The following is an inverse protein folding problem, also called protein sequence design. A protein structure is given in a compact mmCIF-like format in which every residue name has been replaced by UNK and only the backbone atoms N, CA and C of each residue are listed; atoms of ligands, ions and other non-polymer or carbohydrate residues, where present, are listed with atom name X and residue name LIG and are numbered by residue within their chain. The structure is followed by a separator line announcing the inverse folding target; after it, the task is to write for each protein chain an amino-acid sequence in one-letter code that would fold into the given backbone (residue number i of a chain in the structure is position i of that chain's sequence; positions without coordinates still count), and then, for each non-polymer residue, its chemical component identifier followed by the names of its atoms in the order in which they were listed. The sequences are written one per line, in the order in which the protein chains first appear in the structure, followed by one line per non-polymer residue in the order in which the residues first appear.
data_IF_666998000786
#
_entry.id   IF_666998000786
#
_cell.length_a   1.000
_cell.length_b   1.000
_cell.length_c   1.000
_cell.angle_alpha   90.00
_cell.angle_beta   90.00
_cell.angle_gamma   90.00
#
_symmetry.space_group_name_H-M   'P 1'
#
loop_
_entity.id
_entity.type
_entity.pdbx_description
1 polymer ?
#
# COMPACT_ATOMS: atom_id res chain seq x y z
N UNK A 1 -38.41 17.68 -4.96
CA UNK A 1 -37.79 16.95 -5.54
C UNK A 1 -36.38 16.50 -5.91
N UNK A 2 -35.37 17.32 -4.46
CA UNK A 2 -34.27 16.92 -4.27
C UNK A 2 -33.16 16.27 -3.69
N UNK A 3 -34.09 15.65 -2.78
CA UNK A 3 -33.48 14.50 -1.64
C UNK A 3 -33.95 13.07 -1.89
N UNK A 4 -34.47 12.82 -2.80
CA UNK A 4 -34.31 11.27 -3.52
C UNK A 4 -33.34 11.32 -4.60
N UNK A 5 -32.59 11.86 -5.53
CA UNK A 5 -31.84 11.96 -6.43
C UNK A 5 -30.58 11.79 -5.41
N UNK A 6 -30.55 12.44 -4.67
CA UNK A 6 -28.74 12.64 -3.97
C UNK A 6 -29.00 10.57 -2.96
N UNK A 7 -29.94 10.62 -3.01
CA UNK A 7 -29.56 8.78 -2.17
C UNK A 7 -29.48 8.06 -3.72
N UNK A 8 -30.32 7.94 -4.84
CA UNK A 8 -30.06 7.01 -5.58
C UNK A 8 -28.49 7.57 -6.48
N UNK A 9 -27.75 8.25 -6.31
CA UNK A 9 -26.28 9.37 -6.88
C UNK A 9 -25.49 8.36 -5.86
N UNK A 10 -25.96 8.64 -4.52
CA UNK A 10 -24.85 7.73 -3.25
C UNK A 10 -25.10 6.27 -3.55
N UNK A 11 -26.67 5.80 -4.04
CA UNK A 11 -26.47 4.34 -3.99
C UNK A 11 -25.95 3.97 -5.33
N UNK A 12 -26.01 4.73 -6.69
CA UNK A 12 -25.15 4.23 -7.92
C UNK A 12 -23.58 4.15 -7.65
N UNK A 13 -22.98 5.54 -6.95
CA UNK A 13 -21.84 5.48 -6.68
C UNK A 13 -20.98 4.24 -5.27
N UNK A 14 -22.13 4.14 -4.58
CA UNK A 14 -22.02 2.75 -3.92
C UNK A 14 -22.11 1.65 -4.80
N UNK A 15 -22.33 1.38 -5.95
CA UNK A 15 -22.87 0.05 -6.38
C UNK A 15 -21.45 -0.05 -7.32
N UNK A 16 -21.00 1.12 -7.95
CA UNK A 16 -19.72 1.28 -8.63
C UNK A 16 -18.59 0.83 -7.94
N UNK A 17 -18.83 1.31 -6.87
CA UNK A 17 -17.70 0.66 -5.64
C UNK A 17 -17.82 -0.78 -5.33
N UNK A 18 -19.15 -1.49 -5.33
CA UNK A 18 -19.38 -2.37 -5.02
C UNK A 18 -18.98 -3.91 -5.49
N UNK A 19 -18.38 -3.23 -6.87
CA UNK A 19 -17.61 -4.69 -7.80
C UNK A 19 -16.11 -4.82 -7.67
N UNK A 20 -16.01 -3.78 -6.56
CA UNK A 20 -14.14 -4.42 -6.26
C UNK A 20 -14.33 -5.52 -5.73
N UNK A 21 -14.07 -6.82 -6.03
CA UNK A 21 -13.46 -7.76 -5.43
C UNK A 21 -13.03 -7.96 -4.08
N UNK A 22 -13.63 -8.23 -3.06
CA UNK A 22 -12.85 -7.96 -1.75
C UNK A 22 -11.95 -8.85 -1.47
N UNK A 23 -10.23 -8.06 -1.42
CA UNK A 23 -9.47 -8.52 -1.45
C UNK A 23 -8.63 -9.27 -1.17
N UNK A 24 -9.71 -10.24 0.38
CA UNK A 24 -9.36 -11.09 1.54
C UNK A 24 -10.28 -11.91 1.79
N UNK A 25 -9.58 -13.23 1.88
CA UNK A 25 -10.04 -14.22 2.51
C UNK A 25 -11.34 -14.71 2.06
N UNK A 26 -12.43 -14.08 2.25
CA UNK A 26 -13.99 -13.97 2.74
C UNK A 26 -14.72 -14.42 0.97
N UNK A 27 -13.90 -13.78 0.57
CA UNK A 27 -14.28 -13.97 -1.28
C UNK A 27 -13.20 -14.15 -2.28
N UNK A 28 -11.77 -14.86 -1.80
CA UNK A 28 -10.87 -15.33 -2.67
C UNK A 28 -11.44 -16.97 -2.87
N UNK A 29 -11.17 -17.12 -3.97
CA UNK A 29 -11.05 -18.77 -4.53
C UNK A 29 -10.06 -18.79 -4.04
N UNK A 30 -9.73 -20.63 -3.92
CA UNK A 30 -8.95 -21.32 -3.74
C UNK A 30 -7.72 -20.95 -4.66
N UNK A 31 -7.57 -21.35 -5.72
CA UNK A 31 -6.66 -20.66 -6.83
C UNK A 31 -5.94 -19.36 -7.12
N UNK A 32 -6.84 -18.83 -6.84
CA UNK A 32 -5.59 -16.91 -6.44
C UNK A 32 -5.61 -16.87 -4.96
N UNK A 33 -5.90 -17.42 -3.80
CA UNK A 33 -5.24 -17.01 -2.65
C UNK A 33 -3.74 -18.44 -2.55
N UNK A 34 -4.29 -19.74 -3.53
CA UNK A 34 -2.58 -19.79 -3.45
C UNK A 34 -1.53 -19.70 -4.55
N UNK A 35 -2.13 -18.68 -5.67
CA UNK A 35 -1.28 -17.80 -6.64
C UNK A 35 -0.11 -17.00 -5.72
N UNK A 36 -0.74 -16.33 -4.43
CA UNK A 36 -0.63 -15.52 -3.46
C UNK A 36 0.52 -15.63 -2.30
N UNK A 37 0.12 -17.09 -2.20
CA UNK A 37 0.81 -17.82 -1.28
C UNK A 37 2.50 -17.74 -2.59
N UNK A 38 2.49 -18.71 -3.31
CA UNK A 38 3.26 -19.04 -4.38
C UNK A 38 4.22 -17.91 -4.38
N UNK A 39 3.22 -16.38 -4.58
CA UNK A 39 4.42 -15.29 -5.06
C UNK A 39 4.90 -14.09 -3.86
N UNK A 40 4.30 -14.88 -2.82
CA UNK A 40 5.30 -14.80 -1.20
C UNK A 40 5.89 -15.23 -1.08
N UNK A 41 6.03 -16.93 -0.97
CA UNK A 41 7.28 -17.62 -1.07
C UNK A 41 8.21 -17.55 -2.32
N UNK A 42 8.29 -16.94 -3.29
CA UNK A 42 9.23 -16.61 -4.07
C UNK A 42 10.28 -15.04 -3.91
N UNK A 43 9.23 -14.20 -3.48
CA UNK A 43 9.72 -12.85 -2.91
C UNK A 43 10.50 -13.20 -1.83
N UNK A 44 9.96 -13.94 -0.61
CA UNK A 44 11.33 -14.10 0.27
C UNK A 44 12.25 -14.85 0.20
N UNK A 45 11.64 -16.10 -1.20
CA UNK A 45 13.23 -16.86 -1.30
C UNK A 45 14.10 -16.19 -2.02
N UNK A 46 13.75 -15.07 -2.86
CA UNK A 46 14.71 -14.13 -3.89
C UNK A 46 14.72 -12.52 -3.52
N UNK A 47 14.91 -12.33 -1.93
CA UNK A 47 15.56 -11.31 -1.10
C UNK A 47 16.26 -11.66 -0.33
N UNK A 48 17.25 -10.17 -0.39
CA UNK A 48 18.48 -11.12 0.53
C UNK A 48 18.38 -11.17 2.06
N UNK A 49 18.67 -11.78 2.66
CA UNK A 49 18.67 -12.38 4.63
C UNK A 49 19.17 -11.31 4.97
N UNK A 50 18.59 -9.82 5.33
CA UNK A 50 18.84 -8.97 6.14
C UNK A 50 18.61 -8.93 7.75
N UNK A 51 19.68 -7.99 8.64
CA UNK A 51 19.28 -8.13 9.92
C UNK A 51 17.69 -6.97 10.44
N UNK A 52 17.39 -6.35 8.89
CA UNK A 52 15.59 -5.27 9.20
C UNK A 52 14.80 -6.11 7.88
N UNK A 53 13.49 -5.61 8.22
CA UNK A 53 13.02 -5.74 6.99
C UNK A 53 13.53 -5.30 6.04
N UNK A 54 12.35 -6.26 4.71
CA UNK A 54 12.18 -6.10 3.51
C UNK A 54 11.30 -5.31 2.79
N UNK A 55 11.98 -3.93 2.34
CA UNK A 55 11.01 -3.26 1.76
C UNK A 55 11.05 -3.51 0.13
N UNK A 56 9.87 -4.11 -0.47
CA UNK A 56 8.98 -4.19 -1.57
C UNK A 56 8.44 -2.62 -2.27
N UNK A 57 8.47 -2.32 -3.44
CA UNK A 57 7.98 -1.30 -4.48
C UNK A 57 7.31 -2.53 -4.68
N UNK A 58 5.73 -2.31 -5.55
CA UNK A 58 4.95 -2.88 -6.17
C UNK A 58 4.12 -1.52 -7.16
N UNK A 59 4.80 -1.81 -8.63
CA UNK A 59 4.26 -1.08 -9.69
C UNK A 59 3.62 -1.84 -11.06
N UNK A 60 3.34 -1.31 -11.32
CA UNK A 60 2.70 -1.64 -13.13
C UNK A 60 3.47 -1.07 -14.72
N UNK A 61 3.43 -1.70 -15.46
CA UNK A 61 3.78 -0.70 -16.89
C UNK A 61 2.53 0.47 -17.28
N UNK A 62 1.42 -0.27 -16.76
CA UNK A 62 0.01 0.33 -17.23
C UNK A 62 -0.94 1.03 -16.05
N UNK A 63 -1.79 1.59 -16.07
CA UNK A 63 -2.87 2.08 -14.79
C UNK A 63 -3.79 0.67 -15.39
N UNK A 64 -4.55 0.79 -14.08
CA UNK A 64 -5.35 -0.49 -13.86
C UNK A 64 -4.94 -1.81 -14.46
N UNK A 65 -3.76 -2.10 -13.84
CA UNK A 65 -3.04 -3.33 -14.09
C UNK A 65 -3.21 -4.23 -12.67
N UNK A 66 -3.86 -3.48 -11.68
CA UNK A 66 -3.41 -4.70 -10.70
C UNK A 66 -3.15 -4.46 -9.84
N UNK A 67 -2.01 -3.44 -9.82
CA UNK A 67 -0.69 -3.18 -9.26
C UNK A 67 -1.23 -2.74 -7.24
N UNK A 68 -2.29 -2.13 -7.10
CA UNK A 68 -2.80 -1.60 -5.74
C UNK A 68 -3.56 -3.08 -5.29
N UNK A 69 -3.65 -3.94 -5.93
CA UNK A 69 -4.80 -5.29 -5.79
C UNK A 69 -3.49 -5.83 -5.50
N UNK A 70 -2.50 -5.94 -5.94
CA UNK A 70 -1.31 -7.42 -5.65
C UNK A 70 -1.11 -7.09 -4.23
N UNK A 71 -0.05 -5.32 -4.65
CA UNK A 71 -0.24 -5.31 -3.05
C UNK A 71 -0.58 -5.23 -1.88
N UNK A 72 -1.98 -4.79 -1.90
CA UNK A 72 -2.73 -5.45 -0.64
C UNK A 72 -2.80 -7.01 -0.69
N UNK A 73 -2.82 -8.02 -1.38
CA UNK A 73 -2.91 -9.45 -1.23
C UNK A 73 -1.86 -10.02 -0.84
N UNK A 74 -0.63 -9.27 -1.50
CA UNK A 74 0.44 -10.19 -1.09
C UNK A 74 1.01 -9.51 0.30
N UNK A 75 0.69 -8.46 1.07
CA UNK A 75 0.60 -7.73 1.87
C UNK A 75 -0.33 -8.79 3.40
N UNK A 76 -1.44 -8.63 3.02
CA UNK A 76 -2.04 -9.85 4.03
C UNK A 76 -1.76 -11.24 3.86
N UNK A 77 -0.86 -11.81 2.55
CA UNK A 77 -0.58 -13.11 2.51
C UNK A 77 0.83 -13.30 3.44
N UNK A 78 1.41 -12.14 3.26
CA UNK A 78 2.66 -11.96 4.36
C UNK A 78 2.41 -12.32 6.00
N UNK A 79 1.00 -11.19 5.94
CA UNK A 79 1.00 -10.78 7.12
C UNK A 79 0.23 -12.27 7.80
N UNK A 80 -0.91 -13.00 7.32
CA UNK A 80 -1.22 -14.08 7.77
C UNK A 80 -0.14 -15.49 7.75
N UNK A 81 0.46 -15.27 7.36
CA UNK A 81 1.90 -16.27 7.45
C UNK A 81 3.08 -15.99 8.80
N UNK A 82 2.24 -15.03 9.69
CA UNK A 82 2.92 -14.03 10.90
C UNK A 82 4.30 -13.48 10.69
N UNK A 83 4.10 -12.98 9.40
CA UNK A 83 5.05 -11.87 9.50
C UNK A 83 4.45 -10.79 9.60
N UNK A 84 5.46 -9.46 10.20
CA UNK A 84 4.93 -8.21 11.23
C UNK A 84 5.09 -7.24 9.20
N UNK A 85 4.12 -6.92 8.32
CA UNK A 85 3.91 -6.62 7.18
C UNK A 85 2.90 -5.28 7.11
N UNK A 86 4.07 -4.12 6.97
CA UNK A 86 3.24 -2.77 6.50
C UNK A 86 2.89 -2.98 4.80
N UNK A 87 1.83 -2.33 4.67
CA UNK A 87 1.76 -1.84 3.41
C UNK A 87 1.87 -0.44 3.53
N UNK A 88 2.13 0.28 2.23
CA UNK A 88 2.53 1.88 2.16
C UNK A 88 2.13 2.24 0.91
N UNK A 89 1.70 3.34 1.08
CA UNK A 89 0.04 3.73 -0.11
C UNK A 89 0.91 4.97 -0.75
N UNK A 90 1.44 4.76 -1.60
CA UNK A 90 2.61 5.54 -2.36
C UNK A 90 1.69 5.77 -3.36
N UNK A 91 1.20 5.55 -4.12
CA UNK A 91 0.87 6.49 -5.18
C UNK A 91 -0.34 7.33 -4.54
N UNK A 92 0.31 8.29 -4.16
CA UNK A 92 0.09 9.54 -4.25
C UNK A 92 -1.27 10.56 -5.12
N UNK A 93 -1.04 10.24 -6.18
CA UNK A 93 -1.68 11.25 -6.99
C UNK A 93 -3.05 10.15 -7.08
N UNK A 94 -3.09 9.01 -7.28
CA UNK A 94 -3.91 8.31 -7.13
C UNK A 94 -4.59 7.04 -6.19
N UNK A 95 -4.52 7.25 -5.10
CA UNK A 95 -4.62 6.43 -4.18
C UNK A 95 -5.54 5.66 -3.74
N UNK A 96 -5.53 4.29 -3.70
CA UNK A 96 -6.84 3.25 -4.29
C UNK A 96 -6.36 2.63 -2.82
N UNK A 97 -5.47 2.20 -2.26
CA UNK A 97 -5.17 1.10 -1.14
C UNK A 97 -6.14 1.22 0.21
N UNK A 98 -6.74 2.56 0.32
CA UNK A 98 -7.15 2.80 1.47
C UNK A 98 -8.72 2.70 1.28
N UNK A 99 -9.59 2.63 0.18
CA UNK A 99 -10.65 2.19 -0.64
C UNK A 99 -11.02 0.70 0.13
N UNK A 100 -9.54 0.03 0.14
CA UNK A 100 -9.86 -1.99 0.49
C UNK A 100 -10.21 -1.77 1.29
N UNK A 101 -10.06 -0.75 2.75
CA UNK A 101 -9.85 -0.94 3.81
C UNK A 101 -10.63 -0.35 4.80
N UNK A 102 -11.63 0.64 3.94
CA UNK A 102 -12.48 1.80 4.20
C UNK A 102 -12.00 2.76 5.51
N UNK A 103 -10.30 3.03 5.26
CA UNK A 103 -9.90 3.87 6.40
C UNK A 103 -9.66 5.30 5.87
N UNK A 104 -9.66 6.21 6.57
CA UNK A 104 -9.18 7.63 5.94
C UNK A 104 -7.86 7.56 5.11
N UNK A 105 -7.67 8.49 4.48
CA UNK A 105 -5.96 8.97 3.87
C UNK A 105 -5.42 9.50 4.60
N UNK A 106 -5.96 10.69 5.36
CA UNK A 106 -4.97 11.45 5.97
C UNK A 106 -5.18 11.28 7.60
N UNK A 107 -4.29 11.49 8.43
CA UNK A 107 -2.99 11.73 7.76
C UNK A 107 -1.97 10.29 7.36
N UNK A 108 -0.81 10.95 6.50
CA UNK A 108 -0.27 9.66 6.13
C UNK A 108 0.99 10.09 5.84
N UNK A 109 1.42 9.48 4.82
CA UNK A 109 2.82 9.24 4.60
C UNK A 109 3.18 10.81 3.62
N UNK A 110 2.51 11.35 3.29
CA UNK A 110 2.39 12.75 2.73
C UNK A 110 2.76 13.53 3.76
N UNK A 111 1.59 13.72 4.72
CA UNK A 111 2.11 14.26 6.09
C UNK A 111 3.69 14.30 7.08
N UNK A 112 3.95 13.12 6.84
CA UNK A 112 5.13 12.70 7.62
C UNK A 112 6.30 12.97 6.84
N UNK A 113 6.25 13.38 5.43
CA UNK A 113 7.20 13.39 4.54
C UNK A 113 7.60 15.34 3.99
N UNK A 114 6.21 16.25 4.65
CA UNK A 114 6.50 17.46 4.40
C UNK A 114 6.50 18.00 5.90
N UNK A 115 6.64 16.86 6.93
CA UNK A 115 6.91 17.52 8.27
C UNK A 115 5.87 18.03 9.18
N UNK A 116 4.47 18.00 8.21
CA UNK A 116 3.32 18.40 8.84
C UNK A 116 2.72 17.35 9.76
N UNK A 117 3.25 16.28 10.49
CA UNK A 117 2.99 15.40 11.09
C UNK A 117 4.46 14.89 11.46
N UNK A 118 4.54 15.19 13.26
CA UNK A 118 6.08 15.07 13.69
C UNK A 118 6.96 13.50 13.42
N UNK A 119 7.88 13.21 13.00
CA UNK A 119 8.17 11.55 13.57
C UNK A 119 8.09 11.06 14.45
N UNK A 120 7.73 11.42 15.70
CA UNK A 120 7.80 10.85 16.67
C UNK A 120 6.36 10.26 16.92
N UNK A 121 5.39 11.05 15.56
CA UNK A 121 4.26 10.35 15.68
C UNK A 121 3.87 9.43 14.83
N UNK A 122 4.64 8.85 14.51
CA UNK A 122 4.55 7.76 13.58
C UNK A 122 3.75 6.96 13.25
N UNK A 123 3.67 6.15 14.65
CA UNK A 123 2.88 5.17 15.02
C UNK A 123 1.39 5.43 15.08
N UNK A 124 1.45 6.61 15.22
CA UNK A 124 -0.33 7.02 15.43
C UNK A 124 -1.00 7.21 13.93
N UNK A 125 -0.11 7.55 13.07
CA UNK A 125 -0.26 7.63 11.55
C UNK A 125 -0.88 6.27 11.39
N UNK A 126 -0.05 5.10 11.34
CA UNK A 126 0.05 3.78 10.62
C UNK A 126 -1.25 3.08 11.39
N UNK A 127 -2.08 2.87 10.68
CA UNK A 127 -3.20 2.06 10.73
C UNK A 127 -3.13 0.47 11.13
N UNK A 128 -3.02 -0.22 12.22
CA UNK A 128 -3.63 -1.96 12.17
C UNK A 128 -4.86 -2.24 11.95
N UNK A 129 -4.67 -3.14 11.14
CA UNK A 129 -6.22 -3.84 10.04
C UNK A 129 -6.28 -5.07 10.98
N UNK A 130 -6.24 -5.38 12.27
CA UNK A 130 -6.97 -6.58 12.74
C UNK A 130 -8.05 -7.32 12.56
N UNK A 131 -9.03 -6.88 11.61
CA UNK A 131 -10.16 -7.50 10.97
C UNK A 131 -9.84 -8.45 10.39
N UNK A 132 -8.45 -7.97 9.33
CA UNK A 132 -7.53 -9.07 8.29
C UNK A 132 -6.65 -9.84 8.91
N UNK A 133 -6.01 -9.20 9.92
CA UNK A 133 -4.51 -9.90 10.20
C UNK A 133 -4.18 -8.84 11.72
N UNK A 134 -3.32 -9.23 12.92
CA UNK A 134 -2.75 -8.99 13.43
C UNK A 134 -1.54 -8.31 13.51
N UNK A 135 -1.24 -8.76 12.40
CA UNK A 135 0.18 -8.66 11.87
C UNK A 135 -0.03 -7.52 10.65
N UNK A 136 -0.61 -7.13 10.22
CA UNK A 136 -1.01 -6.21 8.68
C UNK A 136 -1.31 -4.59 9.60
N UNK A 137 -0.44 -4.14 8.93
CA UNK A 137 -0.84 -2.65 9.22
C UNK A 137 -0.54 -1.68 8.03
N UNK A 138 -1.43 -0.60 8.10
CA UNK A 138 -1.12 0.30 6.55
C UNK A 138 -1.12 1.69 7.24
N UNK A 139 0.12 2.28 6.30
CA UNK A 139 0.64 3.13 5.93
C UNK A 139 -0.26 4.33 4.90
N UNK A 140 -1.93 5.28 5.49
CA UNK A 140 -2.26 5.82 3.95
C UNK A 140 -1.51 6.35 3.54
N UNK A 141 -1.59 7.22 2.18
CA UNK A 141 -0.81 8.45 1.29
C UNK A 141 -0.98 9.85 1.75
N UNK A 142 -2.18 9.51 2.87
CA UNK A 142 -2.11 11.12 3.47
C UNK A 142 -3.07 12.19 2.24
N UNK A 143 -2.56 13.44 2.14
CA UNK A 143 -2.99 14.62 1.44
C UNK A 143 -2.50 14.30 0.40
N UNK A 144 -3.01 15.07 -0.91
CA UNK A 144 -2.86 14.59 -1.70
C UNK A 144 -1.28 16.17 -2.20
N UNK A 145 0.13 15.66 -2.39
CA UNK A 145 0.99 16.79 -2.46
C UNK A 145 1.40 17.38 -3.88
N UNK A 146 1.66 18.33 -3.85
CA UNK A 146 1.65 18.90 -5.26
C UNK A 146 2.82 18.53 -6.25
N UNK A 147 3.55 17.76 -5.50
CA UNK A 147 5.41 17.70 -6.00
C UNK A 147 5.70 15.71 -5.64
N UNK A 148 4.89 14.85 -5.62
CA UNK A 148 4.96 13.31 -5.07
C UNK A 148 6.10 12.81 -5.52
N UNK A 149 6.72 12.92 -6.83
CA UNK A 149 8.21 12.44 -7.36
C UNK A 149 9.34 13.06 -6.29
N UNK A 150 8.93 14.34 -5.76
CA UNK A 150 10.10 15.00 -4.86
C UNK A 150 10.28 14.65 -3.92
N UNK A 151 8.93 13.96 -3.21
CA UNK A 151 8.80 13.62 -1.65
C UNK A 151 9.10 12.39 -1.82
N UNK A 152 8.95 11.32 -2.92
CA UNK A 152 9.33 9.84 -2.89
C UNK A 152 10.86 9.78 -3.32
N UNK A 153 11.01 10.88 -3.76
CA UNK A 153 13.08 10.56 -3.75
C UNK A 153 13.87 11.41 -2.85
N UNK A 154 12.94 12.01 -2.03
CA UNK A 154 13.43 12.92 -0.99
C UNK A 154 14.52 11.80 0.30
N UNK A 155 15.31 12.28 0.51
CA UNK A 155 16.18 11.64 1.47
C UNK A 155 15.35 11.34 2.72
N UNK A 156 14.36 12.27 3.45
CA UNK A 156 13.11 12.13 4.29
C UNK A 156 12.09 10.88 4.13
N UNK A 157 11.81 10.28 2.74
CA UNK A 157 11.72 8.82 2.30
C UNK A 157 12.19 7.68 2.62
N UNK A 158 13.95 7.91 2.28
CA UNK A 158 15.16 7.11 2.84
C UNK A 158 14.99 6.45 4.06
N UNK A 159 14.83 8.08 5.09
CA UNK A 159 15.18 7.86 6.29
C UNK A 159 14.31 7.32 7.29
N UNK A 160 12.74 7.50 6.39
CA UNK A 160 11.50 7.00 7.07
C UNK A 160 11.48 5.74 6.53
N UNK A 161 12.11 5.18 5.49
CA UNK A 161 11.67 3.36 5.01
C UNK A 161 12.98 2.83 6.29
N UNK A 162 13.55 3.15 6.35
CA UNK A 162 14.91 2.58 7.37
C UNK A 162 14.39 2.23 8.34
N UNK A 163 13.82 3.78 9.16
CA UNK A 163 13.29 3.32 9.94
C UNK A 163 11.82 2.41 10.42
N UNK A 164 11.15 2.13 9.43
CA UNK A 164 10.24 1.31 8.79
C UNK A 164 10.47 0.23 8.90
N UNK A 165 11.99 -0.39 8.94
CA UNK A 165 12.38 -1.40 8.19
C UNK A 165 12.92 -2.48 9.58
N UNK A 166 13.33 -1.55 10.79
CA UNK A 166 13.21 -1.62 12.10
C UNK A 166 12.34 -2.55 12.95
N UNK A 167 10.57 -2.39 12.27
CA UNK A 167 9.97 -2.50 13.31
C UNK A 167 8.79 -3.61 12.43
N UNK A 168 9.09 -3.52 11.15
CA UNK A 168 8.31 -4.65 10.14
C UNK A 168 9.29 -5.22 9.44
N UNK A 169 8.80 -7.04 9.15
CA UNK A 169 9.66 -7.97 8.60
C UNK A 169 9.73 -8.05 6.92
N UNK A 170 8.37 -7.36 6.80
CA UNK A 170 7.75 -6.83 5.18
C UNK A 170 7.03 -4.88 5.28
N UNK A 171 7.93 -4.48 4.12
CA UNK A 171 7.68 -2.95 4.00
C UNK A 171 6.72 -2.86 2.27
N UNK A 172 5.73 -3.68 2.11
CA UNK A 172 5.34 -3.31 0.52
C UNK A 172 4.60 -2.40 0.31
N UNK A 173 5.41 -1.08 -0.83
CA UNK A 173 5.35 -0.09 -1.48
C UNK A 173 4.41 -0.07 -2.17
N UNK A 174 3.72 0.13 -2.15
CA UNK A 174 2.00 0.27 -3.76
C UNK A 174 2.96 1.74 -4.47
N UNK A 175 2.90 1.42 -5.44
CA UNK A 175 3.90 2.77 -6.71
C UNK A 175 2.72 2.86 -7.72
N UNK A 176 2.68 3.95 -7.98
CA UNK A 176 1.91 4.41 -9.49
C UNK A 176 2.93 3.48 -10.67
N UNK A 177 2.10 3.38 -11.81
CA UNK A 177 2.81 2.81 -13.16
C UNK A 177 3.74 3.43 -13.54
N UNK A 178 4.94 3.02 -13.97
CA UNK A 178 6.25 3.61 -13.98
C UNK A 178 6.58 3.83 -15.23
N UNK A 179 5.68 3.47 -16.47
CA UNK A 179 5.75 4.01 -17.79
C UNK A 179 5.22 5.27 -18.01
N UNK A 180 3.94 5.67 -16.57
CA UNK A 180 3.56 7.10 -16.51
C UNK A 180 3.86 8.35 -16.12
N UNK A 181 4.34 8.19 -14.31
CA UNK A 181 5.73 9.04 -14.09
C UNK A 181 6.99 8.06 -13.16
N UNK A 182 8.08 8.93 -12.92
CA UNK A 182 8.78 8.88 -12.56
C UNK A 182 8.64 8.33 -11.26
N UNK A 183 7.69 8.14 -10.12
CA UNK A 183 7.60 8.29 -8.76
C UNK A 183 8.44 6.70 -8.43
N UNK A 184 8.44 5.53 -9.24
CA UNK A 184 8.89 4.31 -8.89
C UNK A 184 9.98 4.23 -9.08
N UNK A 185 10.69 4.89 -10.04
CA UNK A 185 12.26 5.35 -10.74
C UNK A 185 12.81 6.05 -9.26
N UNK A 186 12.15 7.10 -8.62
CA UNK A 186 12.78 8.00 -7.55
C UNK A 186 12.85 7.65 -6.39
N UNK A 187 12.19 6.00 -5.94
CA UNK A 187 12.42 5.36 -4.74
C UNK A 187 12.98 4.38 -4.37
N UNK A 188 13.15 3.97 -6.38
CA UNK A 188 13.95 2.74 -6.03
C UNK A 188 15.00 2.54 -4.92
N UNK A 189 15.93 3.43 -5.34
CA UNK A 189 17.46 3.16 -4.50
C UNK A 189 16.91 2.88 -2.83
N UNK A 190 15.81 3.23 -2.06
CA UNK A 190 15.37 2.48 -1.42
C UNK A 190 14.76 1.22 -1.27
N UNK A 191 14.84 0.43 -2.14
CA UNK A 191 13.94 -1.01 -2.46
C UNK A 191 15.03 -2.04 -2.13
N UNK A 192 14.49 -3.16 -1.71
CA UNK A 192 15.00 -4.56 -1.73
C UNK A 192 14.96 -5.21 -2.82
N UNK A 193 13.43 -4.79 -3.91
CA UNK A 193 13.01 -5.24 -4.81
C UNK A 193 11.85 -4.85 -5.29
N UNK A 194 11.88 -4.81 -6.14
CA UNK A 194 10.42 -4.50 -6.97
C UNK A 194 9.59 -5.16 -7.99
N UNK A 195 8.54 -5.54 -7.53
CA UNK A 195 7.53 -6.75 -8.52
C UNK A 195 6.73 -5.35 -9.19
N UNK A 196 6.77 -6.19 -10.68
CA UNK A 196 6.23 -5.58 -11.49
C UNK A 196 4.77 -6.40 -12.07
N UNK A 197 3.99 -5.82 -12.27
CA UNK A 197 2.02 -6.35 -12.49
C UNK A 197 1.85 -6.21 -13.60
#
# INVERSE_FOLDING_TARGET
MSRSKQTDEKKQARKAVGERRSPFASGMDFETSEAYNVLRTNIILSLPHKRRGNIVGTTSSAPHEGKSYTSVNLSYALAKNGSRTLLVSADMRKPTVEGYYEVPLSPGLSNLLVGSVPQDSLMEVIRPLPEYSENLFLLPAGDIPPNPSELLGSQNMGDLLRKLATLFDFIIVDLPPVTTVVDPVAVSPNLDGMLVV
#
